data_IF_847440469825
#
_entry.id   IF_847440469825
#
_cell.length_a   1.000
_cell.length_b   1.000
_cell.length_c   1.000
_cell.angle_alpha   90.00
_cell.angle_beta   90.00
_cell.angle_gamma   90.00
#
_symmetry.space_group_name_H-M   'P 1'
#
loop_
_entity.id
_entity.type
_entity.pdbx_description
1 polymer ?
#
# COMPACT_ATOMS: atom_id res chain seq x y z
N UNK A 1 17.02 9.92 -10.64
CA UNK A 1 16.80 9.54 -9.48
C UNK A 1 16.25 10.91 -9.15
N UNK A 2 14.79 10.98 -8.10
CA UNK A 2 14.19 11.82 -7.94
C UNK A 2 14.68 12.22 -6.61
N UNK A 3 15.28 13.54 -6.81
CA UNK A 3 15.87 14.37 -5.03
C UNK A 3 14.47 14.96 -4.51
N UNK A 4 15.29 14.88 -3.19
CA UNK A 4 13.70 15.73 -1.93
C UNK A 4 13.60 17.17 -2.46
N UNK A 5 14.75 18.07 -3.09
CA UNK A 5 14.21 19.43 -3.78
C UNK A 5 13.23 19.53 -4.69
N UNK A 6 13.07 18.23 -5.68
CA UNK A 6 11.98 18.04 -6.20
C UNK A 6 10.65 17.79 -5.84
N UNK A 7 10.68 16.91 -5.08
CA UNK A 7 9.67 16.77 -3.92
C UNK A 7 8.96 17.62 -3.54
N UNK A 8 10.03 18.35 -2.55
CA UNK A 8 9.76 19.54 -1.82
C UNK A 8 8.68 20.74 -2.68
N UNK A 9 9.47 20.80 -4.01
CA UNK A 9 8.84 21.99 -5.28
C UNK A 9 7.66 21.44 -5.69
N UNK A 10 7.64 20.19 -6.28
CA UNK A 10 6.11 19.70 -6.57
C UNK A 10 4.68 19.56 -5.21
N UNK A 11 5.31 18.94 -3.92
CA UNK A 11 4.08 19.22 -3.24
C UNK A 11 3.75 20.88 -2.00
N UNK A 12 4.92 21.52 -2.83
CA UNK A 12 4.21 22.94 -2.35
C UNK A 12 4.46 22.97 -0.80
N UNK A 13 5.48 22.71 -0.07
CA UNK A 13 6.07 22.28 0.73
C UNK A 13 7.22 23.17 1.24
N UNK A 14 7.73 23.62 2.16
CA UNK A 14 9.19 24.01 2.64
C UNK A 14 9.60 22.96 3.18
N UNK A 15 11.53 23.01 3.14
CA UNK A 15 12.29 22.80 3.33
C UNK A 15 12.63 21.85 4.36
N UNK A 16 12.08 23.17 5.61
CA UNK A 16 11.80 22.17 7.20
C UNK A 16 10.40 21.56 7.17
N UNK A 17 9.35 21.88 6.51
CA UNK A 17 8.22 21.09 6.83
C UNK A 17 8.66 19.89 5.82
N UNK A 18 9.46 19.66 5.32
CA UNK A 18 9.54 17.76 4.64
C UNK A 18 10.38 17.21 5.31
N UNK A 19 11.76 18.10 6.47
CA UNK A 19 12.21 17.42 7.37
C UNK A 19 11.40 17.27 8.76
N UNK A 20 10.56 18.10 9.10
CA UNK A 20 9.95 17.59 10.05
C UNK A 20 9.07 16.43 9.87
N UNK A 21 8.89 15.82 8.77
CA UNK A 21 7.81 14.28 8.58
C UNK A 21 9.29 13.61 8.59
N UNK A 22 10.32 13.47 7.58
CA UNK A 22 11.31 12.82 7.65
C UNK A 22 12.65 12.71 7.37
N UNK A 23 13.53 12.07 8.01
CA UNK A 23 14.81 12.71 8.34
C UNK A 23 15.85 12.79 6.94
N UNK A 24 15.08 11.97 6.23
CA UNK A 24 15.89 11.10 4.76
C UNK A 24 14.80 11.21 3.56
N UNK A 25 15.64 10.60 2.62
CA UNK A 25 14.98 9.93 1.70
C UNK A 25 14.50 8.85 1.53
N UNK A 26 15.54 7.81 2.79
CA UNK A 26 15.23 6.53 2.71
C UNK A 26 13.98 6.56 3.70
N UNK A 27 13.75 7.61 4.36
CA UNK A 27 12.45 7.44 5.57
C UNK A 27 11.70 7.64 4.51
N UNK A 28 11.41 8.51 4.05
CA UNK A 28 10.21 8.70 3.03
C UNK A 28 10.29 7.65 2.10
N UNK A 29 10.45 7.04 1.48
CA UNK A 29 10.76 5.42 0.67
C UNK A 29 9.97 4.58 1.54
N UNK A 30 10.63 4.47 2.83
CA UNK A 30 10.31 3.14 3.57
C UNK A 30 8.57 3.24 4.25
N UNK A 31 8.11 4.87 4.21
CA UNK A 31 7.03 5.14 4.78
C UNK A 31 5.74 4.76 3.63
N UNK A 32 6.15 5.44 2.28
CA UNK A 32 5.56 5.34 1.09
C UNK A 32 5.62 3.41 0.62
N UNK A 33 6.89 2.37 1.09
CA UNK A 33 6.30 1.15 0.94
C UNK A 33 5.50 0.82 1.99
N UNK A 34 5.71 0.79 3.33
CA UNK A 34 4.46 0.33 4.94
C UNK A 34 3.55 1.13 4.34
N UNK A 35 3.07 2.47 3.46
CA UNK A 35 1.62 2.80 3.32
C UNK A 35 0.60 1.92 2.34
N UNK A 36 1.62 1.45 1.02
CA UNK A 36 1.59 0.44 0.52
C UNK A 36 1.49 -0.99 0.53
N UNK A 37 1.72 -1.32 1.67
CA UNK A 37 1.96 -2.67 1.72
C UNK A 37 0.62 -2.87 2.71
N UNK A 38 0.30 -1.77 3.74
CA UNK A 38 -0.93 -1.45 4.72
C UNK A 38 -2.22 -1.71 3.49
N UNK A 39 -2.18 -0.59 2.20
CA UNK A 39 -3.15 -1.11 1.53
C UNK A 39 -3.23 -2.31 0.78
N UNK A 40 -2.09 -3.10 -0.11
CA UNK A 40 -2.43 -4.56 -0.37
C UNK A 40 -3.12 -5.43 0.80
N UNK A 41 -2.35 -5.70 2.05
CA UNK A 41 -3.23 -6.12 3.44
C UNK A 41 -4.65 -6.02 3.47
N UNK A 42 -4.72 -4.82 3.39
CA UNK A 42 -6.61 -4.79 3.19
C UNK A 42 -6.99 -5.27 2.13
N UNK A 43 -6.60 -4.59 0.87
CA UNK A 43 -7.62 -5.54 -0.26
C UNK A 43 -7.58 -6.97 -0.40
N UNK A 44 -6.52 -7.72 0.36
CA UNK A 44 -6.24 -9.02 0.21
C UNK A 44 -7.15 -9.77 1.36
N UNK A 45 -7.40 -8.88 2.45
CA UNK A 45 -7.75 -9.32 3.62
C UNK A 45 -9.73 -9.78 3.19
N UNK A 46 -10.26 -7.96 2.80
CA UNK A 46 -11.29 -8.09 1.89
C UNK A 46 -11.74 -9.40 0.63
N UNK A 47 -10.72 -9.22 0.13
CA UNK A 47 -11.08 -10.62 -1.08
C UNK A 47 -11.20 -12.25 -0.29
N UNK A 48 -9.94 -12.03 0.14
CA UNK A 48 -10.00 -13.34 0.76
C UNK A 48 -10.94 -13.79 2.09
N UNK A 49 -11.73 -12.79 2.62
CA UNK A 49 -12.87 -12.90 3.77
C UNK A 49 -14.11 -13.17 3.15
N UNK A 50 -14.08 -12.17 1.34
CA UNK A 50 -15.30 -12.71 0.61
C UNK A 50 -15.41 -13.81 -0.27
N UNK A 51 -14.33 -14.52 0.12
CA UNK A 51 -14.01 -16.05 -0.82
C UNK A 51 -14.49 -16.78 0.17
N UNK A 52 -14.18 -16.90 1.30
CA UNK A 52 -14.65 -17.67 2.36
C UNK A 52 -15.63 -17.59 3.10
N UNK A 53 -16.79 -16.38 2.24
CA UNK A 53 -18.02 -16.24 2.63
C UNK A 53 -18.93 -17.05 1.60
N UNK A 54 -18.43 -17.92 0.69
CA UNK A 54 -18.97 -18.21 -0.66
C UNK A 54 -18.47 -19.61 -0.50
N UNK A 55 -17.88 -19.98 0.11
CA UNK A 55 -17.78 -21.60 0.34
C UNK A 55 -16.65 -21.78 1.49
N UNK A 56 -17.56 -23.06 1.85
CA UNK A 56 -16.98 -23.48 3.77
C UNK A 56 -15.45 -24.89 3.00
N UNK A 57 -15.68 -25.29 1.64
CA UNK A 57 -14.58 -25.88 0.89
C UNK A 57 -13.19 -25.01 0.90
N UNK A 58 -11.71 -25.15 1.42
CA UNK A 58 -11.02 -24.26 1.71
C UNK A 58 -10.27 -24.56 -0.10
N UNK A 59 -10.48 -25.52 -0.89
CA UNK A 59 -9.85 -25.28 -1.98
C UNK A 59 -10.57 -24.20 -3.17
N UNK A 60 -12.05 -24.55 -2.98
CA UNK A 60 -12.99 -23.78 -3.68
C UNK A 60 -13.33 -22.43 -3.08
N UNK A 61 -12.82 -21.82 -1.83
CA UNK A 61 -12.50 -20.81 -1.39
C UNK A 61 -11.44 -19.99 -1.94
N UNK A 62 -10.41 -20.96 -2.10
CA UNK A 62 -9.03 -20.21 -2.32
C UNK A 62 -9.10 -19.81 -4.09
N UNK A 63 -9.75 -20.70 -4.64
CA UNK A 63 -10.21 -20.36 -6.10
C UNK A 63 -11.21 -19.45 -6.35
N UNK A 64 -12.01 -19.28 -5.65
CA UNK A 64 -13.02 -17.67 -5.65
C UNK A 64 -12.05 -16.97 -5.56
N UNK A 65 -11.28 -16.72 -4.21
CA UNK A 65 -10.74 -15.70 -3.79
C UNK A 65 -9.38 -15.11 -4.91
N UNK A 66 -9.16 -16.15 -5.96
CA UNK A 66 -8.00 -15.51 -7.26
C UNK A 66 -8.64 -15.38 -8.26
N UNK A 67 -10.46 -15.60 -8.34
CA UNK A 67 -10.75 -14.90 -9.15
C UNK A 67 -11.40 -14.02 -8.81
N UNK A 68 -12.05 -13.23 -7.63
CA UNK A 68 -11.92 -11.98 -6.79
C UNK A 68 -11.28 -11.20 -7.44
N UNK A 69 -9.42 -11.93 -6.83
CA UNK A 69 -8.58 -10.82 -7.22
C UNK A 69 -8.10 -10.17 -8.56
N UNK A 70 -8.74 -11.21 -9.62
CA UNK A 70 -8.36 -10.79 -10.63
C UNK A 70 -9.45 -9.97 -11.73
N UNK A 71 -10.68 -9.67 -10.85
CA UNK A 71 -11.09 -8.67 -11.14
C UNK A 71 -11.05 -7.16 -10.96
#
# INVERSE_FOLDING_TARGET
ATSIEEVIAEAGITKSGFFYHFKDKNELARALMLRYIEENDRIFDDVFHRGRQLSDDPLQSFLITLKLLAE
#
